data_IF_531961256894
#
_entry.id   IF_531961256894
#
_cell.length_a   1.000
_cell.length_b   1.000
_cell.length_c   1.000
_cell.angle_alpha   90.00
_cell.angle_beta   90.00
_cell.angle_gamma   90.00
#
_symmetry.space_group_name_H-M   'P 1'
#
loop_
_entity.id
_entity.type
_entity.pdbx_description
1 polymer ?
#
# COMPACT_ATOMS: atom_id res chain seq x y z
N UNK A 1 4.57 4.82 11.70
CA UNK A 1 3.14 4.53 11.99
C UNK A 1 4.10 2.85 12.19
N UNK A 2 2.71 2.11 13.10
CA UNK A 2 2.68 0.35 13.28
C UNK A 2 2.41 -0.22 12.09
N UNK A 3 3.07 -1.33 11.14
CA UNK A 3 2.26 -2.05 10.47
C UNK A 3 2.20 -3.33 11.25
N UNK A 4 2.99 -3.95 11.80
CA UNK A 4 2.59 -5.10 12.35
C UNK A 4 3.13 -5.18 13.89
N UNK A 5 2.28 -6.35 14.97
CA UNK A 5 2.52 -6.85 15.76
C UNK A 5 3.13 -8.36 16.07
N UNK A 6 4.22 -8.59 15.99
CA UNK A 6 4.04 -10.00 16.31
C UNK A 6 4.74 -10.55 17.61
N UNK A 7 3.80 -11.36 18.31
CA UNK A 7 4.03 -11.96 19.50
C UNK A 7 5.68 -12.70 19.66
N UNK A 8 6.47 -12.96 20.66
CA UNK A 8 7.50 -13.86 20.75
C UNK A 8 7.12 -14.53 22.02
N UNK A 9 6.79 -13.65 23.22
CA UNK A 9 7.19 -14.38 24.48
C UNK A 9 5.25 -13.27 24.70
N UNK A 10 5.37 -13.42 26.27
CA UNK A 10 4.57 -12.82 27.19
C UNK A 10 3.88 -11.69 26.87
N UNK A 11 5.29 -11.11 27.31
CA UNK A 11 5.52 -9.45 27.15
C UNK A 11 6.36 -8.84 26.00
N UNK A 12 6.74 -9.72 24.85
CA UNK A 12 7.64 -9.14 23.64
C UNK A 12 6.81 -9.66 22.60
N UNK A 13 7.24 -8.31 21.61
CA UNK A 13 6.48 -8.53 20.83
C UNK A 13 7.71 -7.68 19.49
N UNK A 14 7.45 -8.38 17.87
CA UNK A 14 8.91 -7.65 17.36
C UNK A 14 7.63 -6.51 16.29
N UNK A 15 7.60 -5.15 16.59
CA UNK A 15 7.18 -4.18 15.41
C UNK A 15 7.79 -4.13 14.56
N UNK A 16 7.21 -3.59 13.52
CA UNK A 16 7.39 -3.42 12.03
C UNK A 16 6.98 -2.04 11.91
N UNK A 17 7.74 -1.28 11.81
CA UNK A 17 7.23 0.24 11.94
C UNK A 17 7.52 0.79 10.49
N UNK A 18 6.74 1.43 9.74
CA UNK A 18 6.96 2.26 8.44
C UNK A 18 7.68 3.79 9.06
N UNK A 19 8.76 4.35 9.05
CA UNK A 19 8.98 5.07 9.14
C UNK A 19 9.77 6.12 7.94
N UNK A 20 9.81 7.47 8.07
CA UNK A 20 9.98 8.63 6.88
C UNK A 20 11.79 7.96 6.63
N UNK A 21 12.46 8.37 7.35
CA UNK A 21 14.07 7.98 7.35
C UNK A 21 14.93 7.19 6.80
N UNK A 22 13.77 5.91 7.36
CA UNK A 22 14.58 4.28 7.28
C UNK A 22 13.63 3.45 6.46
N UNK A 23 12.59 3.89 6.14
CA UNK A 23 12.02 2.94 5.49
C UNK A 23 11.18 1.89 6.46
N UNK A 24 10.14 0.83 6.01
CA UNK A 24 10.56 -0.21 7.07
C UNK A 24 11.30 -0.62 7.87
N UNK A 25 11.16 -0.75 9.46
CA UNK A 25 12.21 -1.01 10.33
C UNK A 25 11.46 -2.07 11.36
N UNK A 26 12.38 -2.49 11.76
CA UNK A 26 11.68 -3.88 13.27
C UNK A 26 12.42 -3.77 14.18
N UNK A 27 12.01 -4.13 15.01
CA UNK A 27 12.96 -4.05 16.39
C UNK A 27 11.73 -4.44 17.33
N UNK A 28 12.38 -5.08 18.25
CA UNK A 28 11.47 -5.77 19.93
C UNK A 28 11.23 -5.06 20.83
N UNK A 29 9.71 -4.67 21.46
CA UNK A 29 9.60 -4.26 22.42
C UNK A 29 8.65 -4.83 23.29
N UNK A 30 9.04 -4.40 24.93
CA UNK A 30 8.22 -5.14 25.42
C UNK A 30 7.22 -4.27 26.25
N UNK A 31 5.72 -4.93 26.00
CA UNK A 31 4.56 -4.18 26.26
C UNK A 31 3.63 -5.30 26.83
N UNK A 32 2.64 -5.18 27.60
CA UNK A 32 1.16 -6.02 27.83
C UNK A 32 0.19 -6.26 26.70
N UNK A 33 0.31 -4.83 26.46
CA UNK A 33 -0.45 -4.89 24.88
C UNK A 33 0.09 -3.94 23.95
N UNK A 34 0.80 -4.44 22.84
CA UNK A 34 0.92 -3.48 21.60
C UNK A 34 0.41 -2.88 20.72
N UNK A 35 1.15 -1.44 20.43
CA UNK A 35 0.17 -0.42 19.53
C UNK A 35 -0.53 -1.56 18.28
N UNK A 36 -2.17 -1.12 18.30
CA UNK A 36 -2.58 -1.98 16.61
C UNK A 36 -1.70 -1.24 15.60
N UNK A 37 -1.99 -2.06 14.33
CA UNK A 37 -1.56 -1.97 13.26
C UNK A 37 -2.27 -0.56 13.12
N UNK A 38 -1.83 0.77 12.32
CA UNK A 38 -2.11 1.91 11.50
C UNK A 38 -1.81 2.89 13.01
N UNK A 39 -1.26 2.57 13.97
CA UNK A 39 -1.05 3.62 15.37
C UNK A 39 0.22 4.24 14.76
N UNK A 40 0.47 5.84 15.37
CA UNK A 40 1.26 6.61 15.18
C UNK A 40 2.54 6.59 16.25
N UNK A 41 3.41 6.11 16.55
CA UNK A 41 4.35 6.13 17.62
C UNK A 41 5.26 7.28 17.31
N UNK A 42 5.87 7.48 18.41
CA UNK A 42 7.62 8.23 18.42
C UNK A 42 8.17 6.91 19.04
N UNK A 43 8.74 6.57 17.92
CA UNK A 43 9.79 5.74 18.43
C UNK A 43 11.50 5.97 18.47
N UNK A 44 11.92 5.61 19.30
CA UNK A 44 13.62 5.76 19.99
C UNK A 44 13.95 3.50 19.25
N UNK A 45 15.02 3.54 18.37
CA UNK A 45 15.50 1.95 18.24
C UNK A 45 17.05 2.31 19.00
N UNK A 46 17.12 1.49 18.92
CA UNK A 46 18.88 0.79 20.17
C UNK A 46 18.84 -0.62 19.83
N UNK A 47 20.17 -1.10 19.20
CA UNK A 47 21.08 -1.99 19.22
C UNK A 47 22.25 -1.96 20.20
N UNK A 48 22.75 -2.89 20.13
CA UNK A 48 24.63 -2.66 20.59
C UNK A 48 25.62 -2.64 19.48
N UNK A 49 24.81 -3.55 18.35
CA UNK A 49 25.27 -3.79 16.69
C UNK A 49 24.03 -3.67 15.64
N UNK A 50 24.24 -2.64 14.50
CA UNK A 50 23.36 -1.96 13.66
C UNK A 50 23.12 -3.46 13.06
N UNK A 51 23.13 -4.32 12.79
CA UNK A 51 22.97 -5.39 12.07
C UNK A 51 21.79 -6.16 12.91
N UNK A 52 21.56 -6.20 13.89
CA UNK A 52 20.61 -6.66 15.37
C UNK A 52 19.60 -5.81 15.23
N UNK A 53 18.55 -7.08 15.64
CA UNK A 53 16.91 -7.07 15.89
C UNK A 53 17.36 -6.00 16.92
N UNK A 54 17.19 -4.72 17.09
CA UNK A 54 17.32 -3.92 18.55
C UNK A 54 16.23 -3.89 19.13
N UNK A 55 15.89 -2.76 19.85
CA UNK A 55 14.43 -3.09 20.67
C UNK A 55 14.50 -1.04 20.37
N UNK A 56 12.63 -0.88 20.34
CA UNK A 56 12.39 0.17 20.38
C UNK A 56 11.53 0.62 21.30
N UNK A 57 11.65 1.82 21.96
CA UNK A 57 11.18 2.61 23.15
C UNK A 57 10.52 3.46 22.67
N UNK A 58 9.08 3.15 22.65
CA UNK A 58 7.61 3.81 22.06
C UNK A 58 6.83 4.40 23.22
N UNK A 59 6.34 5.68 22.26
CA UNK A 59 5.21 6.16 22.91
C UNK A 59 4.00 6.57 21.79
N UNK A 60 2.94 6.14 22.03
CA UNK A 60 2.10 5.92 21.16
C UNK A 60 1.60 7.65 21.00
N UNK A 61 1.34 7.62 19.89
CA UNK A 61 0.69 9.67 19.92
C UNK A 61 -0.46 9.73 19.35
N UNK A 62 -0.87 8.37 18.58
CA UNK A 62 -2.67 8.13 17.72
C UNK A 62 -2.55 7.06 17.33
N UNK A 63 -4.02 6.86 16.95
CA UNK A 63 -4.28 5.46 16.71
C UNK A 63 -5.44 5.68 15.72
N UNK A 64 -5.40 5.17 14.30
CA UNK A 64 -6.97 5.31 13.22
C UNK A 64 -6.82 3.75 13.80
N UNK A 65 -7.12 3.36 14.44
CA UNK A 65 -7.89 2.05 14.94
C UNK A 65 -8.44 2.12 15.32
N UNK A 66 -8.66 2.87 16.45
CA UNK A 66 -9.72 3.74 17.47
C UNK A 66 -10.51 3.85 16.68
N UNK A 67 -9.79 5.25 15.95
CA UNK A 67 -11.27 6.44 14.96
C UNK A 67 -11.84 5.59 14.23
N UNK A 68 -11.69 4.37 13.47
CA UNK A 68 -12.48 3.76 12.36
C UNK A 68 -12.44 1.88 12.89
N UNK A 69 -13.00 2.19 14.11
CA UNK A 69 -13.19 0.58 14.53
C UNK A 69 -14.58 0.04 14.18
N UNK A 70 -15.55 1.03 13.87
CA UNK A 70 -16.79 0.84 13.37
C UNK A 70 -17.37 0.99 11.76
N UNK A 71 -16.09 1.55 11.37
CA UNK A 71 -16.19 2.23 10.21
C UNK A 71 -15.47 0.62 9.01
N UNK A 72 -16.14 -0.41 8.26
CA UNK A 72 -15.41 -1.53 8.35
C UNK A 72 -14.83 -1.42 7.05
N UNK A 73 -15.11 -0.33 6.09
CA UNK A 73 -14.28 -0.06 4.57
C UNK A 73 -13.24 0.42 5.27
N UNK A 74 -13.00 1.55 5.70
CA UNK A 74 -11.84 2.90 6.37
C UNK A 74 -10.97 1.69 7.32
N UNK A 75 -11.49 0.90 7.95
CA UNK A 75 -10.53 0.10 8.97
C UNK A 75 -9.89 -0.89 7.55
N UNK A 76 -10.69 -1.80 6.94
CA UNK A 76 -9.98 -2.95 6.28
C UNK A 76 -9.12 -2.45 5.34
N UNK A 77 -8.94 -0.72 4.77
CA UNK A 77 -8.33 -0.25 3.94
C UNK A 77 -6.79 0.08 5.34
N UNK A 78 -7.20 0.38 5.54
CA UNK A 78 -5.99 0.79 7.03
C UNK A 78 -5.37 -0.74 6.93
N UNK A 79 -5.94 -1.90 7.58
CA UNK A 79 -5.51 -3.02 7.75
C UNK A 79 -4.32 -3.67 6.57
N UNK A 80 -5.26 -3.76 5.62
CA UNK A 80 -4.60 -4.04 4.01
C UNK A 80 -3.67 -2.98 3.64
N UNK A 81 -3.56 -1.80 4.15
CA UNK A 81 -2.44 -1.51 4.14
C UNK A 81 -1.44 -1.11 4.72
N UNK A 82 -1.67 -1.48 6.06
CA UNK A 82 -0.42 -1.85 6.72
C UNK A 82 0.23 -3.91 6.31
N UNK A 83 -0.95 -4.82 6.19
CA UNK A 83 -0.32 -5.88 5.73
C UNK A 83 0.53 -5.81 4.82
N UNK A 84 0.13 -4.89 3.32
CA UNK A 84 0.95 -4.85 2.35
C UNK A 84 2.66 -4.10 2.12
N UNK A 85 2.53 -3.04 3.24
CA UNK A 85 3.29 -2.65 3.30
C UNK A 85 4.50 -3.14 4.19
N UNK A 86 4.16 -3.96 5.54
CA UNK A 86 4.08 -4.62 5.88
C UNK A 86 5.53 -6.16 5.55
N UNK A 87 4.72 -6.52 4.33
CA UNK A 87 4.95 -7.93 3.26
C UNK A 87 6.04 -7.33 1.92
N UNK A 88 5.93 -6.37 1.39
CA UNK A 88 6.11 -5.66 0.45
C UNK A 88 7.50 -4.80 0.30
N UNK A 89 7.50 -3.87 1.41
CA UNK A 89 8.59 -3.24 1.40
C UNK A 89 10.20 -3.68 1.96
N UNK A 90 11.00 -3.81 1.30
CA UNK A 90 12.49 -3.96 1.98
C UNK A 90 12.51 -3.36 3.36
N UNK A 91 13.68 -3.86 4.13
CA UNK A 91 13.60 -3.75 5.07
C UNK A 91 14.90 -2.44 5.64
N UNK A 92 14.98 -1.37 6.18
CA UNK A 92 15.85 -1.00 6.42
C UNK A 92 16.29 0.42 4.85
N UNK A 93 15.09 0.30 3.78
CA UNK A 93 15.35 0.90 3.15
C UNK A 93 14.41 2.25 2.76
N UNK A 94 15.04 3.15 3.04
CA UNK A 94 14.22 4.66 2.65
C UNK A 94 12.99 4.36 1.55
N UNK A 95 11.86 5.15 1.67
CA UNK A 95 11.12 5.42 1.34
C UNK A 95 10.37 6.69 1.30
N UNK A 96 10.77 7.78 1.59
CA UNK A 96 10.32 9.00 1.72
C UNK A 96 9.05 9.24 1.06
N UNK A 97 9.15 9.36 -0.60
CA UNK A 97 7.66 9.33 -1.15
C UNK A 97 6.49 8.54 -0.75
N UNK A 98 6.76 7.24 -0.78
CA UNK A 98 6.19 6.67 -0.15
C UNK A 98 5.23 6.74 1.50
N UNK A 99 5.93 7.09 2.20
CA UNK A 99 5.59 7.26 3.33
C UNK A 99 4.99 8.71 3.52
N UNK A 100 5.57 9.66 2.72
CA UNK A 100 4.57 10.93 2.72
C UNK A 100 3.46 10.46 1.88
N UNK A 101 2.67 9.88 1.50
CA UNK A 101 1.82 9.12 0.63
C UNK A 101 0.92 8.80 1.54
N UNK A 102 1.41 7.55 2.35
CA UNK A 102 0.82 6.93 3.49
C UNK A 102 0.35 8.01 4.41
N UNK A 103 0.71 9.12 4.79
CA UNK A 103 0.60 9.62 5.36
C UNK A 103 -0.44 11.11 5.22
N UNK A 104 -0.10 11.20 4.17
CA UNK A 104 -1.35 12.13 3.12
C UNK A 104 -2.66 11.23 2.93
N UNK A 105 -2.95 9.95 3.09
CA UNK A 105 -4.29 9.12 2.86
C UNK A 105 -4.44 9.04 3.88
N UNK A 106 -4.03 9.07 5.23
CA UNK A 106 -4.54 8.30 6.36
C UNK A 106 -4.94 9.70 7.15
N UNK A 107 -4.49 11.43 6.56
CA UNK A 107 -5.05 12.47 6.69
C UNK A 107 -6.54 12.48 6.08
N UNK A 108 -6.96 11.64 5.00
CA UNK A 108 -8.38 12.07 4.43
C UNK A 108 -8.68 10.43 4.65
N UNK A 109 -8.54 9.93 5.07
CA UNK A 109 -9.53 8.74 5.07
C UNK A 109 -10.56 8.74 5.61
N UNK A 110 -10.86 9.58 6.37
CA UNK A 110 -12.63 10.47 6.89
C UNK A 110 -13.08 10.69 5.36
N UNK A 111 -12.54 10.96 3.87
CA UNK A 111 -13.30 11.63 3.09
C UNK A 111 -13.85 10.72 1.89
N UNK A 112 -14.41 10.91 1.42
CA UNK A 112 -15.96 9.65 0.67
C UNK A 112 -14.77 9.20 -0.69
N UNK A 113 -13.56 9.64 -0.97
CA UNK A 113 -12.52 9.77 -1.88
C UNK A 113 -11.95 8.75 -1.71
N UNK A 114 -11.67 8.20 -0.67
CA UNK A 114 -10.55 7.31 -0.04
C UNK A 114 -10.43 5.66 -0.17
N UNK A 115 -11.58 5.55 -1.26
CA UNK A 115 -11.03 4.37 -2.30
C UNK A 115 -10.44 4.24 -3.72
N UNK A 116 -10.66 5.39 -3.71
CA UNK A 116 -9.71 6.12 -4.97
C UNK A 116 -8.26 6.33 -4.12
N UNK A 117 -7.84 6.97 -2.92
CA UNK A 117 -6.79 7.51 -2.66
C UNK A 117 -6.55 6.10 -2.42
N UNK A 118 -7.00 5.16 -1.59
CA UNK A 118 -6.30 4.16 -1.54
C UNK A 118 -5.67 3.15 -2.89
N UNK A 119 -6.59 2.95 -3.59
CA UNK A 119 -6.02 2.44 -5.12
C UNK A 119 -4.74 3.02 -5.53
N UNK A 120 -5.17 4.49 -5.36
CA UNK A 120 -3.61 5.19 -5.98
C UNK A 120 -2.51 4.72 -4.90
N UNK A 121 -2.72 4.49 -3.50
CA UNK A 121 -1.55 4.20 -2.49
C UNK A 121 -1.05 3.03 -2.90
N UNK A 122 -1.64 1.95 -3.32
CA UNK A 122 -1.09 0.13 -3.78
C UNK A 122 -0.56 0.44 -5.05
N UNK A 123 -0.61 1.78 -6.28
CA UNK A 123 0.46 1.81 -6.90
C UNK A 123 1.11 2.45 -7.17
N UNK A 124 1.32 3.33 -5.61
CA UNK A 124 2.60 3.89 -4.67
C UNK A 124 3.36 3.10 -4.16
N UNK A 125 2.84 1.61 -3.90
CA UNK A 125 3.60 0.71 -3.15
C UNK A 125 4.14 -0.16 -3.99
N UNK A 126 3.81 -0.50 -5.36
CA UNK A 126 4.51 -1.03 -6.41
C UNK A 126 5.27 -0.30 -7.07
N UNK A 127 5.27 1.08 -7.14
CA UNK A 127 6.60 1.73 -7.54
C UNK A 127 7.47 1.78 -6.45
N UNK A 128 7.35 1.90 -4.88
CA UNK A 128 8.59 1.61 -4.24
C UNK A 128 9.38 0.77 -3.88
N UNK A 129 8.58 -0.91 -4.59
CA UNK A 129 8.93 -2.49 -4.38
C UNK A 129 9.83 -2.26 -6.14
N UNK A 130 9.50 -1.00 -6.54
CA UNK A 130 10.02 -1.70 -8.13
C UNK A 130 9.04 -2.18 -9.21
N UNK A 131 8.03 -2.21 -8.91
CA UNK A 131 7.03 -2.91 -9.70
C UNK A 131 5.70 -1.85 -10.35
N UNK A 132 6.11 -0.72 -10.34
CA UNK A 132 5.74 0.47 -10.82
C UNK A 132 5.18 0.20 -12.19
N UNK A 133 3.54 0.60 -12.52
CA UNK A 133 2.98 0.89 -13.66
C UNK A 133 3.47 2.19 -14.18
N UNK A 134 3.88 2.03 -15.54
CA UNK A 134 4.33 3.22 -16.52
C UNK A 134 3.00 3.48 -17.38
N UNK A 135 2.05 4.54 -16.98
CA UNK A 135 1.43 5.50 -17.91
C UNK A 135 2.31 6.64 -18.45
N UNK A 136 3.73 7.09 -18.52
CA UNK A 136 4.32 7.78 -18.92
C UNK A 136 3.74 7.96 -21.29
N UNK A 137 3.62 6.94 -21.33
CA UNK A 137 3.41 6.36 -22.78
C UNK A 137 2.46 5.43 -23.13
N UNK A 138 2.07 5.32 -24.64
CA UNK A 138 1.63 3.74 -24.98
C UNK A 138 2.71 3.12 -25.62
N UNK A 139 2.74 2.05 -24.73
CA UNK A 139 3.51 0.92 -25.60
C UNK A 139 3.48 0.61 -26.75
N UNK A 140 2.43 0.88 -27.04
CA UNK A 140 2.23 0.59 -28.60
C UNK A 140 1.96 1.52 -29.69
N UNK A 141 3.04 2.46 -29.51
CA UNK A 141 3.12 3.86 -29.84
C UNK A 141 1.83 4.37 -30.40
N UNK A 142 0.82 4.13 -29.63
CA UNK A 142 -0.03 4.97 -29.68
C UNK A 142 -0.81 6.49 -28.92
N UNK A 143 -1.59 7.33 -28.94
CA UNK A 143 -1.78 8.67 -27.98
C UNK A 143 -1.68 8.07 -27.06
N UNK A 144 -1.61 8.76 -25.97
CA UNK A 144 -0.81 8.69 -24.71
C UNK A 144 -2.26 9.42 -24.31
N UNK A 145 -2.94 10.33 -24.57
CA UNK A 145 -3.75 10.74 -24.10
C UNK A 145 -5.33 9.88 -24.08
N UNK A 146 -4.81 8.54 -24.90
CA UNK A 146 -6.22 7.65 -24.62
C UNK A 146 -5.75 6.43 -24.57
N UNK A 147 -5.35 6.21 -23.36
CA UNK A 147 -4.68 5.09 -22.67
C UNK A 147 -5.64 4.54 -21.84
N UNK A 148 -6.14 2.88 -21.92
CA UNK A 148 -7.33 2.31 -21.60
C UNK A 148 -6.77 1.17 -20.97
N UNK A 149 -5.45 0.60 -21.04
CA UNK A 149 -4.98 -0.69 -20.75
C UNK A 149 -3.75 -0.61 -20.15
N UNK A 150 -3.39 -1.82 -19.23
CA UNK A 150 -1.84 -1.83 -18.95
C UNK A 150 -1.54 -3.35 -19.60
N UNK A 151 -0.51 -3.60 -19.68
CA UNK A 151 -0.02 -4.75 -20.11
C UNK A 151 0.55 -5.64 -19.21
N UNK A 152 -0.12 -7.12 -18.81
CA UNK A 152 -0.18 -7.63 -17.63
C UNK A 152 1.78 -8.26 -17.34
N UNK A 153 2.37 -8.23 -18.61
CA UNK A 153 3.64 -8.61 -18.56
C UNK A 153 4.27 -7.66 -18.50
N UNK A 154 4.06 -6.23 -18.59
CA UNK A 154 4.92 -5.17 -18.64
C UNK A 154 4.87 -4.13 -17.78
N UNK A 155 3.70 -4.22 -17.12
CA UNK A 155 3.29 -2.84 -16.42
C UNK A 155 3.28 -1.62 -17.15
N UNK A 156 3.31 -1.58 -18.18
CA UNK A 156 3.13 -0.47 -19.54
C UNK A 156 1.88 0.09 -19.99
N UNK A 157 1.45 0.95 -19.96
CA UNK A 157 0.25 1.68 -20.65
C UNK A 157 0.26 1.36 -22.13
N UNK A 158 -1.03 0.83 -22.27
CA UNK A 158 -0.97 0.91 -23.96
C UNK A 158 -3.08 1.63 -23.80
N UNK A 159 -2.73 2.72 -25.38
CA UNK A 159 -4.20 3.36 -25.40
C UNK A 159 -5.11 2.58 -25.93
N UNK A 160 -6.46 2.98 -26.36
CA UNK A 160 -7.69 2.10 -26.33
C UNK A 160 -7.79 1.73 -27.58
N UNK A 161 -7.30 2.22 -28.98
CA UNK A 161 -6.58 2.15 -30.01
C UNK A 161 -5.78 0.37 -30.52
N UNK A 162 -4.86 0.74 -29.28
CA UNK A 162 -3.89 -0.32 -29.86
C UNK A 162 -4.47 -1.41 -28.95
N UNK A 163 -4.61 -1.35 -27.83
CA UNK A 163 -5.24 -2.32 -27.11
C UNK A 163 -6.07 -3.21 -27.23
N UNK A 164 -7.20 -2.56 -28.56
CA UNK A 164 -8.68 -2.85 -28.11
C UNK A 164 -8.53 -4.17 -28.80
N UNK A 165 -7.60 -5.00 -30.11
CA UNK A 165 -7.56 -6.16 -30.39
C UNK A 165 -6.83 -7.20 -29.70
N UNK A 166 -6.36 -6.66 -28.17
CA UNK A 166 -5.72 -7.63 -27.48
C UNK A 166 -6.29 -7.48 -26.08
N UNK A 167 -7.81 -7.01 -25.80
CA UNK A 167 -8.08 -6.71 -24.96
C UNK A 167 -8.80 -7.61 -23.37
N UNK A 168 -8.67 -8.73 -24.07
CA UNK A 168 -8.88 -10.18 -23.14
C UNK A 168 -7.68 -10.16 -22.73
N UNK A 169 -6.40 -10.23 -23.63
CA UNK A 169 -4.69 -10.51 -22.77
C UNK A 169 -4.30 -8.63 -21.91
N UNK A 170 -5.04 -7.76 -22.20
CA UNK A 170 -4.50 -6.60 -21.03
C UNK A 170 -5.80 -6.28 -19.89
N UNK A 171 -5.25 -5.56 -19.13
CA UNK A 171 -5.58 -5.35 -18.04
C UNK A 171 -6.35 -3.74 -18.20
N UNK A 172 -7.45 -3.46 -17.68
CA UNK A 172 -7.90 -2.30 -17.83
C UNK A 172 -7.61 -1.22 -16.85
N UNK A 173 -7.15 0.10 -17.53
CA UNK A 173 -6.92 1.11 -16.53
C UNK A 173 -7.73 1.96 -16.50
N UNK A 174 -8.31 2.46 -15.33
CA UNK A 174 -9.28 3.48 -14.85
C UNK A 174 -8.43 4.77 -15.22
N UNK A 175 -9.23 5.46 -15.62
CA UNK A 175 -8.84 7.02 -15.94
C UNK A 175 -8.05 8.00 -14.77
N UNK A 176 -8.45 7.42 -13.80
CA UNK A 176 -8.20 8.15 -11.96
C UNK A 176 -6.76 7.50 -12.08
N UNK A 177 -6.27 6.74 -12.57
CA UNK A 177 -4.49 6.56 -12.16
C UNK A 177 -3.75 7.05 -13.08
N UNK A 178 -4.25 7.90 -13.68
CA UNK A 178 -2.75 8.36 -14.89
C UNK A 178 -3.47 9.79 -15.13
N UNK A 179 -4.59 10.37 -14.92
CA UNK A 179 -4.74 11.71 -14.89
C UNK A 179 -6.25 12.00 -14.05
N UNK A 180 -6.64 13.39 -14.09
CA UNK A 180 -7.68 13.91 -12.93
C UNK A 180 -9.05 13.31 -13.71
N UNK A 181 -9.91 12.73 -13.04
CA UNK A 181 -11.04 11.98 -14.00
C UNK A 181 -12.27 11.87 -12.50
N UNK A 182 -13.37 11.75 -12.96
CA UNK A 182 -14.39 11.68 -12.59
C UNK A 182 -14.15 9.95 -11.73
N UNK A 183 -14.36 9.69 -10.52
CA UNK A 183 -14.22 7.80 -10.48
C UNK A 183 -15.82 7.29 -9.77
N UNK A 184 -16.07 6.48 -10.29
CA UNK A 184 -17.10 5.23 -10.49
C UNK A 184 -17.14 4.43 -9.41
N UNK A 185 -17.76 3.74 -8.66
CA UNK A 185 -17.39 2.74 -8.12
C UNK A 185 -16.57 1.31 -9.33
N UNK A 186 -17.03 1.20 -10.21
CA UNK A 186 -16.81 0.67 -11.24
C UNK A 186 -15.20 0.69 -11.53
N UNK A 187 -15.08 1.55 -11.89
CA UNK A 187 -13.49 2.17 -11.79
C UNK A 187 -12.42 1.98 -10.34
N UNK A 188 -13.52 2.17 -8.91
CA UNK A 188 -12.72 1.51 -7.91
C UNK A 188 -11.98 -0.36 -8.14
N UNK A 189 -13.54 -0.79 -8.32
CA UNK A 189 -12.64 -2.76 -8.35
C UNK A 189 -12.33 -2.67 -9.81
N UNK A 190 -12.02 -1.80 -10.68
CA UNK A 190 -11.13 -2.29 -11.84
C UNK A 190 -9.98 -1.80 -11.35
N UNK A 191 -9.50 -0.87 -10.22
CA UNK A 191 -8.04 -0.50 -10.37
C UNK A 191 -7.68 -1.39 -8.91
N UNK A 192 -8.64 -2.27 -7.95
CA UNK A 192 -8.58 -3.13 -6.85
C UNK A 192 -7.91 -4.54 -7.71
N UNK A 193 -8.63 -4.87 -9.27
CA UNK A 193 -8.32 -5.78 -9.72
C UNK A 193 -6.63 -5.90 -10.32
N UNK A 194 -6.61 -4.69 -10.68
CA UNK A 194 -5.56 -4.21 -11.59
C UNK A 194 -4.02 -4.22 -10.32
N UNK A 195 -4.28 -3.67 -9.90
CA UNK A 195 -3.24 -3.64 -8.24
C UNK A 195 -3.13 -4.55 -7.33
N UNK A 196 -4.42 -5.56 -7.22
CA UNK A 196 -4.24 -6.74 -6.83
C UNK A 196 -3.41 -7.71 -7.84
N UNK A 197 -3.53 -8.22 -8.97
CA UNK A 197 -3.21 -8.64 -10.27
C UNK A 197 -1.55 -8.51 -10.27
N UNK A 198 -0.66 -7.28 -10.14
CA UNK A 198 0.51 -6.59 -9.60
C UNK A 198 1.19 -6.83 -8.33
N UNK A 199 0.36 -7.01 -7.39
CA UNK A 199 0.51 -7.19 -6.17
C UNK A 199 1.31 -9.06 -5.83
N UNK A 200 0.27 -9.51 -6.43
CA UNK A 200 0.46 -11.01 -6.33
C UNK A 200 1.28 -11.70 -7.70
N UNK A 201 1.17 -11.25 -8.66
CA UNK A 201 1.95 -11.95 -9.52
C UNK A 201 3.41 -11.13 -10.15
N UNK A 202 3.81 -10.13 -9.39
CA UNK A 202 4.97 -9.00 -9.86
C UNK A 202 5.86 -9.13 -8.46
N UNK A 203 5.25 -7.89 -7.37
CA UNK A 203 5.40 -7.85 -6.20
C UNK A 203 6.36 -8.97 -5.13
N UNK A 204 5.64 -10.21 -5.86
CA UNK A 204 5.60 -11.84 -4.58
C UNK A 204 4.93 -12.07 -3.46
N UNK A 205 3.69 -11.60 -3.54
CA UNK A 205 2.83 -11.65 -2.32
C UNK A 205 2.04 -13.00 -2.57
N UNK A 206 2.13 -13.44 -1.91
CA UNK A 206 1.34 -15.01 -1.95
C UNK A 206 -0.04 -15.19 -2.58
N UNK A 207 -0.50 -14.25 -1.29
CA UNK A 207 -2.26 -13.78 -1.63
C UNK A 207 -2.47 -12.58 -0.96
N UNK A 208 -3.51 -11.80 -1.33
CA UNK A 208 -4.20 -10.69 -0.96
C UNK A 208 -4.15 -10.65 0.47
N UNK A 209 -4.94 -10.03 0.94
CA UNK A 209 -5.37 -9.76 2.38
C UNK A 209 -6.74 -10.07 2.29
N UNK A 210 -7.39 -10.92 2.98
CA UNK A 210 -8.67 -10.79 3.14
C UNK A 210 -10.04 -9.82 3.10
N UNK A 211 -8.83 -8.90 4.16
CA UNK A 211 -9.43 -7.50 4.42
C UNK A 211 -10.00 -6.53 3.45
N UNK A 212 -9.06 -6.99 1.96
CA UNK A 212 -8.77 -6.42 0.98
C UNK A 212 -10.59 -6.30 0.73
N UNK A 213 -11.20 -7.42 -0.08
CA UNK A 213 -12.16 -8.01 -0.28
C UNK A 213 -13.83 -7.41 0.20
N UNK A 214 -13.42 -6.55 1.15
CA UNK A 214 -14.52 -5.84 2.06
C UNK A 214 -14.44 -4.20 0.94
N UNK A 215 -13.59 -3.88 0.69
CA UNK A 215 -13.23 -2.87 -0.58
C UNK A 215 -13.72 -2.93 -1.93
N UNK A 216 -14.09 -4.22 -2.40
CA UNK A 216 -14.61 -3.99 -3.55
C UNK A 216 -16.13 -4.28 -3.56
N UNK A 217 -16.44 -4.51 -2.20
CA UNK A 217 -18.01 -4.57 -1.93
C UNK A 217 -18.92 -3.17 -2.05
#
# INVERSE_FOLDING_TARGET
>A
MVLSAHRISEHTFILSLLTQENGRWRGAINAKIPPESGSFVHARWQARLSEQTGRFYIEQTDSFWTRFMFDKKRLSALMSLCYLSDKLLPERQPCPDFYNKTTDFLTHLEQDDFLARYVQLEVNLLHATGFGLDTSSCAGGGDRNNLAYISPKSGRAVSLEKGKPYHDKLLPLPAFLWHKAPVTPSDIRMGLNLTGYFLTHHAGLDALPAVRDILCD
#
